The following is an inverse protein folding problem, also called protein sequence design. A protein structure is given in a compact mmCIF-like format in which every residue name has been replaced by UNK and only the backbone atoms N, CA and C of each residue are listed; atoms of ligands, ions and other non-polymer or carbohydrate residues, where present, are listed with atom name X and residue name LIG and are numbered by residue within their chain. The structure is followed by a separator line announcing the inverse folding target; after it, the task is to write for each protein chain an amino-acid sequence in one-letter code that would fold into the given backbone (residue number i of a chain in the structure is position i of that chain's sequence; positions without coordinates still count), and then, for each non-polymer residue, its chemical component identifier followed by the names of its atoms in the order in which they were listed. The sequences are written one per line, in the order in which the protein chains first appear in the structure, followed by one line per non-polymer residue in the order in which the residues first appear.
data_IF_233556603819
#
_entry.id   IF_233556603819
#
_cell.length_a   1.000
_cell.length_b   1.000
_cell.length_c   1.000
_cell.angle_alpha   90.00
_cell.angle_beta   90.00
_cell.angle_gamma   90.00
#
_symmetry.space_group_name_H-M   'P 1'
#
loop_
_entity.id
_entity.type
_entity.pdbx_description
1 polymer ?
#
# COMPACT_ATOMS: atom_id res chain seq x y z
N UNK A 1 10.86 12.50 12.18
CA UNK A 1 10.42 10.91 12.43
C UNK A 1 9.63 10.33 13.53
N UNK A 2 8.47 10.59 13.70
CA UNK A 2 7.80 9.01 14.14
C UNK A 2 7.85 8.04 14.26
N UNK A 3 9.12 7.29 14.76
CA UNK A 3 9.75 5.87 14.99
C UNK A 3 9.05 6.04 16.23
N UNK A 4 8.34 4.19 16.63
CA UNK A 4 8.41 3.61 17.58
C UNK A 4 9.49 3.18 18.55
N UNK A 5 9.29 2.52 19.17
CA UNK A 5 10.75 2.18 20.27
C UNK A 5 11.86 1.42 19.30
N UNK A 6 11.65 0.85 18.06
CA UNK A 6 12.58 0.18 17.58
C UNK A 6 12.07 0.77 15.75
N UNK A 7 13.59 1.10 15.50
CA UNK A 7 13.83 1.64 14.13
C UNK A 7 13.01 1.13 13.13
N UNK A 8 12.46 1.14 12.26
CA UNK A 8 12.21 0.84 10.91
C UNK A 8 12.84 -0.16 10.14
N UNK A 9 14.01 0.15 10.37
CA UNK A 9 15.05 -0.57 9.76
C UNK A 9 15.72 -1.69 10.27
N UNK A 10 15.62 -1.76 11.43
CA UNK A 10 15.57 -3.01 12.42
C UNK A 10 14.62 -4.38 11.90
N UNK A 11 13.17 -3.36 11.85
CA UNK A 11 11.90 -4.46 11.54
C UNK A 11 12.05 -4.85 10.17
N UNK A 12 12.57 -4.26 8.90
CA UNK A 12 12.53 -4.19 7.80
C UNK A 12 13.63 -5.29 7.25
N UNK A 13 14.74 -4.82 8.06
CA UNK A 13 16.08 -5.94 7.92
C UNK A 13 15.77 -7.39 8.34
N UNK A 14 14.81 -7.95 9.63
CA UNK A 14 14.17 -9.09 9.92
C UNK A 14 13.77 -9.46 8.92
N UNK A 15 12.65 -9.17 8.72
CA UNK A 15 11.61 -9.24 7.76
C UNK A 15 12.19 -9.87 6.07
N UNK A 16 12.62 -9.00 5.86
CA UNK A 16 13.15 -9.36 4.41
C UNK A 16 14.64 -10.14 4.28
N UNK A 17 15.11 -9.99 5.03
CA UNK A 17 16.44 -11.16 5.51
C UNK A 17 15.52 -12.44 5.56
N UNK A 18 14.98 -12.60 6.60
CA UNK A 18 13.67 -14.32 6.93
C UNK A 18 12.86 -14.57 5.58
N UNK A 19 12.33 -13.64 4.77
CA UNK A 19 12.05 -13.89 3.70
C UNK A 19 12.76 -14.53 2.40
N UNK A 20 13.79 -13.67 2.33
CA UNK A 20 15.13 -13.89 1.36
C UNK A 20 15.42 -15.83 1.48
N UNK A 21 15.83 -15.83 2.55
CA UNK A 21 15.94 -16.94 3.15
C UNK A 21 15.49 -17.94 2.80
N UNK A 22 14.07 -17.49 3.10
CA UNK A 22 12.92 -19.26 3.30
C UNK A 22 12.77 -19.05 1.94
N UNK A 23 12.55 -18.06 1.18
CA UNK A 23 12.61 -18.28 -0.57
C UNK A 23 13.34 -19.34 -0.95
N UNK A 24 14.53 -18.78 -0.78
CA UNK A 24 15.41 -18.93 -1.59
C UNK A 24 15.81 -20.81 -1.53
N UNK A 25 15.67 -21.11 -0.17
CA UNK A 25 15.98 -22.65 0.42
C UNK A 25 14.74 -22.90 0.01
N UNK A 26 13.57 -22.78 0.12
CA UNK A 26 11.87 -23.38 -0.68
C UNK A 26 12.42 -23.45 -2.10
N UNK A 27 12.85 -22.45 -3.18
CA UNK A 27 12.92 -22.50 -4.44
C UNK A 27 14.32 -23.29 -5.16
N UNK A 28 14.92 -23.73 -3.88
CA UNK A 28 16.51 -24.27 -4.50
C UNK A 28 17.44 -23.29 -5.45
N UNK A 29 17.47 -21.60 -4.51
CA UNK A 29 18.11 -21.12 -5.69
C UNK A 29 18.54 -20.51 -4.41
N UNK A 30 19.62 -19.59 -4.31
CA UNK A 30 21.09 -18.51 -4.00
C UNK A 30 21.16 -17.49 -4.53
N UNK A 31 21.87 -16.72 -3.78
CA UNK A 31 21.77 -15.35 -4.14
C UNK A 31 21.00 -14.17 -3.71
N UNK A 32 20.91 -13.14 -4.25
CA UNK A 32 19.83 -11.85 -3.53
C UNK A 32 18.48 -11.70 -3.85
N UNK A 33 17.31 -12.12 -3.46
CA UNK A 33 16.15 -11.75 -3.79
C UNK A 33 15.50 -10.52 -4.14
N UNK A 34 15.78 -10.00 -3.26
CA UNK A 34 15.28 -8.19 -3.55
C UNK A 34 16.37 -7.58 -4.08
N UNK A 35 16.24 -6.83 -5.35
CA UNK A 35 17.09 -5.94 -6.10
C UNK A 35 17.51 -4.51 -5.33
N UNK A 36 16.82 -4.36 -4.53
CA UNK A 36 17.08 -3.02 -3.90
C UNK A 36 16.70 -3.22 -2.80
N UNK A 37 17.50 -2.26 -1.53
CA UNK A 37 16.71 -1.85 -0.01
C UNK A 37 15.62 -1.04 -0.03
N UNK A 38 15.07 -1.19 1.37
CA UNK A 38 13.35 -0.79 1.60
C UNK A 38 13.87 1.22 1.55
N UNK A 39 12.70 1.13 0.53
CA UNK A 39 12.93 3.09 0.89
C UNK A 39 12.03 3.76 2.12
N UNK A 40 12.68 4.86 2.61
CA UNK A 40 12.17 5.45 3.60
C UNK A 40 11.91 7.18 3.51
N UNK A 41 10.99 7.50 3.03
CA UNK A 41 10.50 8.86 2.53
C UNK A 41 9.72 9.23 3.17
N UNK A 42 10.15 10.53 3.87
CA UNK A 42 8.74 11.67 4.91
C UNK A 42 7.89 11.96 4.26
N UNK A 43 6.98 11.77 4.48
CA UNK A 43 4.96 11.95 3.83
C UNK A 43 5.08 12.98 5.11
N UNK A 44 5.55 14.61 4.63
CA UNK A 44 5.43 15.64 5.68
C UNK A 44 3.81 16.31 4.98
N UNK A 45 3.31 16.35 3.62
CA UNK A 45 2.03 16.64 3.32
C UNK A 45 1.03 16.28 3.13
N UNK A 46 -0.17 16.59 3.53
CA UNK A 46 -1.63 15.47 3.06
C UNK A 46 -1.77 15.73 1.95
N UNK A 47 -1.25 16.11 0.67
CA UNK A 47 -1.13 15.90 -0.90
C UNK A 47 -0.37 14.83 -1.00
N UNK A 48 1.12 14.80 -0.85
CA UNK A 48 1.60 13.99 -1.03
C UNK A 48 0.83 12.84 -0.31
N UNK A 49 1.05 12.57 1.17
CA UNK A 49 0.09 11.25 1.34
C UNK A 49 -1.13 10.77 0.77
N UNK A 50 -2.29 11.92 0.18
CA UNK A 50 -3.24 10.88 -0.68
C UNK A 50 -2.53 10.51 -2.33
N UNK A 51 -1.84 11.01 -2.78
CA UNK A 51 -0.90 10.67 -3.48
C UNK A 51 -0.24 9.47 -3.77
N UNK A 52 0.59 9.03 -2.69
CA UNK A 52 1.15 7.87 -2.87
C UNK A 52 0.24 6.37 -2.34
N UNK A 53 -1.08 7.05 -1.47
CA UNK A 53 -2.64 6.26 -1.02
C UNK A 53 -2.58 6.17 -2.69
N UNK A 54 -3.05 6.97 -3.25
CA UNK A 54 -3.92 6.62 -4.94
C UNK A 54 -2.69 5.37 -6.04
N UNK A 55 -1.31 6.19 -5.70
CA UNK A 55 -0.29 4.76 -6.09
C UNK A 55 -0.23 3.81 -5.66
N UNK A 56 -0.08 3.50 -4.54
CA UNK A 56 -0.46 2.01 -3.73
C UNK A 56 -1.61 1.36 -4.12
N UNK A 57 -2.86 1.91 -3.98
CA UNK A 57 -3.83 1.29 -4.97
C UNK A 57 -4.07 0.84 -6.13
N UNK A 58 -3.68 1.73 -7.17
CA UNK A 58 -3.64 1.67 -8.12
C UNK A 58 -2.49 1.03 -9.17
N UNK A 59 -1.17 0.48 -8.41
CA UNK A 59 0.07 -0.79 -8.97
C UNK A 59 -0.89 -1.87 -9.23
N UNK A 60 -1.15 -2.52 -8.92
CA UNK A 60 -2.06 -3.91 -9.56
C UNK A 60 -2.41 -3.60 -11.03
N UNK A 61 -3.18 -2.24 -10.93
CA UNK A 61 -3.71 -1.83 -12.44
C UNK A 61 -2.77 -1.29 -13.06
N UNK A 62 -1.93 -0.23 -12.56
CA UNK A 62 -0.71 0.57 -13.79
C UNK A 62 0.71 -0.73 -14.00
N UNK A 63 0.75 -1.62 -13.53
CA UNK A 63 1.34 -2.83 -13.37
C UNK A 63 0.87 -3.99 -14.63
N UNK A 64 -0.10 -4.21 -14.46
CA UNK A 64 -1.15 -4.81 -15.53
C UNK A 64 -0.93 -6.22 -14.37
N UNK A 65 -1.33 -5.96 -13.58
CA UNK A 65 -1.43 -7.47 -12.23
C UNK A 65 -3.23 -7.81 -12.78
N UNK A 66 -4.04 -6.72 -12.71
CA UNK A 66 -5.12 -6.25 -12.66
C UNK A 66 -5.89 -5.67 -14.10
N UNK A 67 -6.75 -6.19 -15.08
CA UNK A 67 -6.94 -5.49 -16.16
C UNK A 67 -7.72 -4.02 -16.17
N UNK A 68 -8.79 -4.08 -15.23
CA UNK A 68 -9.50 -3.07 -14.91
C UNK A 68 -10.35 -3.17 -13.72
N UNK A 69 -10.67 -1.48 -13.10
CA UNK A 69 -11.07 -1.61 -11.41
C UNK A 69 -12.42 -2.52 -11.49
N UNK A 70 -12.80 -3.20 -12.19
CA UNK A 70 -13.87 -4.30 -11.46
C UNK A 70 -13.08 -5.23 -10.78
N UNK A 71 -11.69 -5.47 -11.14
CA UNK A 71 -10.96 -6.73 -10.93
C UNK A 71 -10.40 -6.26 -9.74
N UNK A 72 -10.04 -4.70 -9.69
CA UNK A 72 -9.25 -4.22 -8.91
C UNK A 72 -10.02 -4.49 -7.54
N UNK A 73 -11.47 -3.82 -7.60
CA UNK A 73 -11.80 -4.26 -6.46
C UNK A 73 -11.98 -5.10 -5.29
N UNK A 74 -11.64 -6.32 -6.10
CA UNK A 74 -11.83 -7.42 -5.27
C UNK A 74 -10.12 -8.16 -5.19
N UNK A 75 -8.94 -7.51 -5.88
CA UNK A 75 -8.19 -7.70 -5.72
C UNK A 75 -7.55 -7.77 -4.19
N UNK A 76 -6.66 -9.04 -3.58
CA UNK A 76 -7.18 -9.39 -2.05
C UNK A 76 -5.15 -8.85 -1.62
N UNK A 77 -4.57 -8.60 -2.50
CA UNK A 77 -3.10 -8.12 -2.08
C UNK A 77 -2.85 -6.51 -2.11
N UNK A 78 -3.91 -6.04 -2.63
CA UNK A 78 -3.89 -4.53 -1.93
C UNK A 78 -5.30 -4.26 -0.68
N UNK A 79 -5.04 -2.95 -0.29
CA UNK A 79 -5.63 -2.81 0.87
C UNK A 79 -7.07 -1.62 0.03
N UNK A 80 -7.50 -2.11 -1.10
CA UNK A 80 -8.46 -1.47 -2.34
C UNK A 80 -9.66 -2.08 -2.12
N UNK A 81 -10.02 -2.92 -1.75
CA UNK A 81 -11.32 -3.22 -1.59
C UNK A 81 -11.32 -2.44 -0.22
N UNK A 82 -10.55 -2.39 0.94
CA UNK A 82 -11.10 -2.00 2.13
C UNK A 82 -11.65 -0.96 1.96
N UNK A 83 -10.56 -0.07 1.60
CA UNK A 83 -10.69 1.32 1.36
C UNK A 83 -12.14 1.80 1.12
N UNK A 84 -12.82 1.10 -0.08
CA UNK A 84 -14.03 0.79 -0.31
C UNK A 84 -15.27 0.36 0.14
N UNK A 85 -15.00 0.02 1.49
CA UNK A 85 -15.78 -0.59 2.54
C UNK A 85 -16.51 -1.88 1.84
N UNK A 86 -15.90 -2.33 0.56
CA UNK A 86 -16.29 -3.82 0.37
C UNK A 86 -15.66 -5.42 0.94
N UNK A 87 -14.42 -4.76 1.85
CA UNK A 87 -14.13 -5.37 3.07
C UNK A 87 -13.60 -5.01 3.86
N UNK A 88 -13.53 -5.78 5.50
CA UNK A 88 -12.96 -5.66 6.41
C UNK A 88 -11.56 -6.31 6.98
N UNK A 89 -11.00 -4.84 7.42
CA UNK A 89 -9.09 -5.79 7.98
C UNK A 89 -8.90 -4.81 9.02
N UNK A 90 -9.37 -5.10 10.53
CA UNK A 90 -9.65 -4.56 11.65
C UNK A 90 -7.87 -3.94 11.93
N UNK A 91 -7.10 -4.10 10.88
CA UNK A 91 -5.51 -3.62 10.98
C UNK A 91 -5.09 -2.59 10.27
N UNK A 92 -6.38 -2.49 9.18
CA UNK A 92 -6.42 -1.41 8.28
C UNK A 92 -7.00 0.18 8.43
N UNK A 93 -6.47 1.10 8.83
CA UNK A 93 -7.27 2.51 9.32
C UNK A 93 -7.78 3.16 8.25
N UNK A 94 -9.08 2.84 7.88
CA UNK A 94 -9.64 3.43 6.92
C UNK A 94 -10.30 4.96 7.64
N UNK A 95 -10.75 4.43 8.55
CA UNK A 95 -11.14 6.19 9.06
C UNK A 95 -10.34 7.70 9.20
N UNK A 96 -8.91 7.08 9.22
CA UNK A 96 -8.08 8.17 9.13
C UNK A 96 -7.60 8.36 7.61
N UNK A 97 -8.08 7.70 6.79
CA UNK A 97 -7.47 7.92 5.38
C UNK A 97 -8.80 8.65 4.68
N UNK A 98 -9.43 8.01 5.42
CA UNK A 98 -11.26 9.06 4.49
C UNK A 98 -11.05 10.68 5.28
N UNK A 99 -10.92 10.35 6.32
CA UNK A 99 -10.70 11.90 6.97
C UNK A 99 -9.78 12.84 5.92
N UNK A 100 -8.63 12.01 5.58
CA UNK A 100 -7.96 12.86 5.15
C UNK A 100 -8.07 13.41 3.78
N UNK A 101 -8.84 12.59 2.86
CA UNK A 101 -9.78 12.73 1.45
C UNK A 101 -10.94 13.64 1.90
N UNK A 102 -11.64 13.68 3.06
CA UNK A 102 -12.61 14.68 3.41
C UNK A 102 -12.57 15.90 3.61
N UNK A 103 -11.30 16.16 4.00
CA UNK A 103 -10.72 17.25 4.64
C UNK A 103 -10.54 18.29 2.78
N UNK A 104 -10.61 17.49 2.29
CA UNK A 104 -10.25 18.09 0.66
C UNK A 104 -11.10 18.10 -0.45
N UNK A 105 -12.34 16.94 -0.16
CA UNK A 105 -13.30 16.75 -1.43
C UNK A 105 -14.44 16.50 -0.31
N UNK A 106 -15.47 17.33 -0.83
CA UNK A 106 -17.07 17.38 -0.41
C UNK A 106 -17.43 16.01 -0.19
N UNK A 107 -17.86 15.30 -0.93
CA UNK A 107 -18.07 13.73 -0.28
C UNK A 107 -16.99 12.79 -0.55
N UNK A 108 -17.31 12.31 0.76
CA UNK A 108 -15.69 11.02 0.73
C UNK A 108 -15.78 9.85 0.03
N UNK A 109 -16.82 9.33 -0.58
CA UNK A 109 -17.23 7.67 -0.79
C UNK A 109 -16.78 8.09 -2.39
N UNK A 110 -17.44 9.00 -3.08
CA UNK A 110 -17.79 8.85 -4.66
C UNK A 110 -16.54 9.90 -5.16
N UNK A 111 -15.47 10.42 -3.72
CA UNK A 111 -14.39 11.09 -3.90
C UNK A 111 -13.34 9.64 -4.50
N UNK A 112 -13.41 8.86 -3.85
CA UNK A 112 -12.00 7.79 -3.89
C UNK A 112 -12.13 7.44 -5.02
N UNK A 113 -13.30 6.85 -5.73
CA UNK A 113 -13.93 5.89 -6.96
C UNK A 113 -13.24 7.27 -7.91
N UNK A 114 -13.59 8.54 -7.92
CA UNK A 114 -13.40 9.31 -9.13
C UNK A 114 -12.05 9.87 -9.17
N UNK A 115 -11.46 10.10 -7.97
CA UNK A 115 -9.70 10.50 -7.59
C UNK A 115 -8.88 9.02 -8.17
N UNK A 116 -9.21 8.12 -8.29
CA UNK A 116 -8.66 6.60 -8.63
C UNK A 116 -8.99 6.62 -9.78
N UNK A 117 -9.91 6.76 -10.78
CA UNK A 117 -10.03 6.88 -11.87
C UNK A 117 -9.43 7.91 -13.12
N UNK A 118 -9.55 8.83 -12.16
CA UNK A 118 -8.43 10.63 -12.76
C UNK A 118 -7.39 10.05 -13.27
N UNK A 119 -6.40 8.98 -13.56
CA UNK A 119 -5.14 8.99 -13.84
C UNK A 119 -4.89 8.03 -14.96
#
# INVERSE_FOLDING_TARGET
MKTGATPVSTVMRRLLTGYAISFNSRHGRYGHLFQNRYKSILCQEDTYLLELIRYIHLNPLRAGIVNDLRTLDKYPYCGHAVILRKRKNSWQDTEYVLKIFAKKIQQPADAIENLLKKG
#
